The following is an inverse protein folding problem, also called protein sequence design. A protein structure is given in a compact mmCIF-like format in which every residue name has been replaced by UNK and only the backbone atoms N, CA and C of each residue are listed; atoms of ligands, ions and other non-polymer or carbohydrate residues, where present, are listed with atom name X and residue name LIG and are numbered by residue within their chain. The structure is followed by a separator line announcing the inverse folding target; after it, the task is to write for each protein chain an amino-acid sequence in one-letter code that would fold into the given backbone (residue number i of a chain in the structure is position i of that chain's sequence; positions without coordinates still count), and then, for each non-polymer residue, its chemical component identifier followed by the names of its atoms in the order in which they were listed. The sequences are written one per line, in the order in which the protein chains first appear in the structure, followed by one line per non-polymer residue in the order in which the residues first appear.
data_IF_491219384500
#
_entry.id   IF_491219384500
#
_cell.length_a   1.000
_cell.length_b   1.000
_cell.length_c   1.000
_cell.angle_alpha   90.00
_cell.angle_beta   90.00
_cell.angle_gamma   90.00
#
_symmetry.space_group_name_H-M   'P 1'
#
loop_
_entity.id
_entity.type
_entity.pdbx_description
1 polymer ?
#
# COMPACT_ATOMS: atom_id res chain seq x y z
N UNK A 1 0.08 -14.21 -4.13
CA UNK A 1 0.54 -12.21 -4.26
C UNK A 1 1.39 -12.68 -3.25
N UNK A 2 1.26 -12.09 -2.16
CA UNK A 2 1.64 -12.72 -0.28
C UNK A 2 2.79 -13.35 -0.51
N UNK A 3 2.99 -15.22 -0.76
CA UNK A 3 4.16 -15.27 -0.72
C UNK A 3 4.67 -15.49 -1.47
N UNK A 4 4.50 -14.47 -2.31
CA UNK A 4 5.85 -13.82 -3.37
C UNK A 4 6.58 -12.48 -3.10
N UNK A 5 5.53 -11.66 -2.16
CA UNK A 5 6.34 -10.62 -1.71
C UNK A 5 7.00 -11.04 -0.54
N UNK A 6 6.91 -12.10 0.86
CA UNK A 6 7.42 -12.86 1.37
C UNK A 6 9.11 -13.32 0.75
N UNK A 7 8.29 -14.14 -0.76
CA UNK A 7 9.45 -14.69 -0.90
C UNK A 7 10.92 -13.28 -1.42
N UNK A 8 10.30 -12.32 -2.05
CA UNK A 8 11.02 -11.02 -2.40
C UNK A 8 11.96 -10.47 -1.28
N UNK A 9 11.38 -10.41 -0.24
CA UNK A 9 11.69 -9.58 1.45
C UNK A 9 12.88 -10.99 1.46
N UNK A 10 12.81 -11.91 1.62
CA UNK A 10 13.80 -12.95 2.29
C UNK A 10 14.38 -13.31 1.07
N UNK A 11 14.45 -13.68 0.19
CA UNK A 11 15.52 -13.91 -1.07
C UNK A 11 16.66 -12.63 -0.55
N UNK A 12 16.21 -11.25 -1.11
CA UNK A 12 16.95 -10.13 -0.92
C UNK A 12 17.16 -9.30 0.58
N UNK A 13 17.14 -9.80 1.52
CA UNK A 13 17.09 -9.49 2.64
C UNK A 13 16.96 -8.04 3.09
N UNK A 14 15.83 -7.54 2.53
CA UNK A 14 15.03 -6.46 2.40
C UNK A 14 14.55 -6.52 4.51
N UNK A 15 15.00 -4.82 4.75
CA UNK A 15 14.77 -4.89 5.97
C UNK A 15 12.79 -4.32 6.18
N UNK A 16 11.87 -4.25 5.32
CA UNK A 16 10.47 -3.68 4.92
C UNK A 16 9.87 -5.37 5.11
N UNK A 17 8.42 -4.76 5.71
CA UNK A 17 7.35 -5.94 5.48
C UNK A 17 6.48 -5.84 4.43
N UNK A 18 5.89 -7.11 4.51
CA UNK A 18 5.05 -7.21 3.12
C UNK A 18 4.07 -6.07 2.64
N UNK A 19 3.57 -5.31 4.05
CA UNK A 19 2.72 -4.16 3.86
C UNK A 19 3.41 -3.15 3.48
N UNK A 20 4.81 -3.16 4.20
CA UNK A 20 5.25 -1.50 3.82
C UNK A 20 5.92 -1.74 2.28
N UNK A 21 6.15 -2.59 1.54
CA UNK A 21 6.46 -3.12 0.19
C UNK A 21 5.46 -2.91 -0.52
N UNK A 22 4.47 -3.96 -0.43
CA UNK A 22 2.88 -3.64 -1.22
C UNK A 22 2.30 -2.15 -1.67
N UNK A 23 2.64 -1.45 0.20
CA UNK A 23 1.72 0.06 -0.03
C UNK A 23 2.78 0.95 -1.13
N UNK A 24 3.78 1.12 -0.98
CA UNK A 24 4.92 1.45 -2.16
C UNK A 24 4.83 0.87 -3.26
N UNK A 25 4.40 -0.22 -3.73
CA UNK A 25 4.47 -0.60 -4.77
C UNK A 25 2.75 0.01 -5.70
N UNK A 26 2.10 -0.17 -4.43
CA UNK A 26 0.61 0.18 -5.06
C UNK A 26 0.84 1.87 -5.35
N UNK A 27 1.24 2.79 -4.46
CA UNK A 27 1.62 3.87 -5.01
C UNK A 27 2.37 4.31 -6.18
N UNK A 28 3.51 3.55 -6.59
CA UNK A 28 4.32 3.69 -8.07
C UNK A 28 3.59 3.29 -8.88
N UNK A 29 2.69 2.26 -9.22
CA UNK A 29 1.74 2.01 -9.72
C UNK A 29 1.05 3.27 -10.14
N UNK A 30 0.04 3.73 -8.99
CA UNK A 30 -0.94 4.44 -9.26
C UNK A 30 -0.60 6.02 -10.05
N UNK A 31 0.99 6.28 -9.86
CA UNK A 31 1.35 7.52 -9.99
C UNK A 31 1.68 7.58 -11.52
N UNK A 32 1.53 6.23 -12.25
CA UNK A 32 1.77 5.71 -13.96
C UNK A 32 2.99 6.87 -14.51
N UNK A 33 4.05 6.57 -13.64
CA UNK A 33 5.46 7.37 -14.04
C UNK A 33 6.34 6.17 -14.90
N UNK A 34 7.24 6.13 -15.62
CA UNK A 34 8.08 5.69 -16.78
C UNK A 34 9.33 4.66 -15.74
N UNK A 35 9.17 3.39 -16.74
CA UNK A 35 9.96 2.51 -15.71
C UNK A 35 11.14 3.11 -14.87
N UNK A 36 11.81 4.00 -15.68
CA UNK A 36 13.49 4.42 -15.21
C UNK A 36 13.21 5.45 -13.85
N UNK A 37 11.95 5.83 -13.79
CA UNK A 37 11.68 6.58 -12.65
C UNK A 37 11.03 5.59 -11.25
N UNK A 38 10.17 4.30 -11.82
CA UNK A 38 9.96 3.51 -10.77
C UNK A 38 10.89 2.82 -10.28
N UNK A 39 12.13 2.44 -11.11
CA UNK A 39 13.54 1.74 -10.57
C UNK A 39 13.94 2.77 -9.61
N UNK A 40 14.44 4.01 -10.19
CA UNK A 40 15.05 4.77 -9.28
C UNK A 40 14.64 4.54 -7.66
N UNK A 41 13.19 4.62 -7.93
CA UNK A 41 12.68 4.78 -6.57
C UNK A 41 12.37 3.62 -5.65
N UNK A 42 12.15 2.60 -6.52
CA UNK A 42 12.56 1.06 -5.95
C UNK A 42 14.05 0.78 -5.09
N UNK A 43 14.93 1.26 -5.68
CA UNK A 43 16.32 1.37 -5.17
C UNK A 43 16.63 2.24 -4.00
N UNK A 44 16.23 3.70 -4.30
CA UNK A 44 16.68 4.27 -3.28
C UNK A 44 15.66 4.36 -1.97
N UNK A 45 14.61 3.87 -1.78
CA UNK A 45 13.35 3.51 -0.87
C UNK A 45 13.38 2.12 -0.21
N UNK A 46 13.28 1.33 -1.17
CA UNK A 46 13.20 -0.58 -0.58
C UNK A 46 15.11 -0.84 -0.31
N UNK A 47 15.96 -0.19 -0.07
CA UNK A 47 16.98 -0.44 0.33
C UNK A 47 17.35 -1.94 -0.23
N UNK A 48 17.00 -2.66 -1.31
CA UNK A 48 17.29 -3.51 -2.39
C UNK A 48 18.20 -3.25 -3.46
N UNK A 49 18.97 -4.20 -3.80
CA UNK A 49 19.68 -4.81 -5.29
C UNK A 49 19.56 -4.13 -6.71
N UNK A 50 19.89 -3.97 -7.31
CA UNK A 50 19.81 -3.99 -8.82
C UNK A 50 19.48 -5.05 -9.55
N UNK A 51 19.07 -6.52 -9.37
CA UNK A 51 19.34 -7.84 -8.76
C UNK A 51 17.95 -7.84 -8.60
N UNK A 52 17.17 -7.61 -7.84
CA UNK A 52 15.70 -7.65 -7.38
C UNK A 52 14.82 -6.84 -8.39
N UNK A 53 15.16 -5.95 -9.12
CA UNK A 53 14.13 -5.36 -9.93
C UNK A 53 13.76 -6.58 -10.53
N UNK A 54 13.78 -7.00 -11.56
CA UNK A 54 13.32 -8.27 -12.61
C UNK A 54 11.67 -9.00 -11.54
N UNK A 55 12.29 -9.06 -10.32
CA UNK A 55 11.24 -9.78 -9.42
C UNK A 55 10.32 -8.84 -8.85
N UNK A 56 10.65 -7.16 -8.90
CA UNK A 56 10.05 -6.26 -8.45
C UNK A 56 8.85 -6.06 -9.48
N UNK A 57 9.44 -6.03 -10.74
CA UNK A 57 8.48 -5.48 -12.03
C UNK A 57 7.41 -6.56 -12.07
N UNK A 58 7.94 -8.35 -11.64
CA UNK A 58 6.84 -9.03 -11.70
C UNK A 58 5.97 -9.08 -10.86
N UNK A 59 5.87 -8.41 -9.69
CA UNK A 59 5.02 -8.27 -8.30
C UNK A 59 4.08 -6.97 -8.84
N UNK A 60 4.79 -6.01 -9.39
CA UNK A 60 4.32 -4.56 -9.58
C UNK A 60 2.81 -5.28 -11.07
N UNK A 61 3.60 -6.03 -11.91
CA UNK A 61 2.74 -6.20 -13.01
C UNK A 61 1.46 -6.77 -12.73
N UNK A 62 1.45 -7.97 -11.56
CA UNK A 62 0.36 -9.23 -10.94
C UNK A 62 -0.53 -7.88 -10.28
N UNK A 63 0.38 -6.94 -9.21
CA UNK A 63 -1.06 -6.40 -8.83
C UNK A 63 -1.63 -5.32 -9.45
N UNK A 64 -0.80 -4.55 -10.44
CA UNK A 64 -1.37 -3.66 -11.51
C UNK A 64 -2.67 -4.44 -12.17
N UNK A 65 -2.46 -6.08 -12.66
CA UNK A 65 -3.54 -6.77 -12.83
C UNK A 65 -4.58 -7.10 -12.21
N UNK A 66 -4.18 -7.47 -10.88
CA UNK A 66 -5.74 -7.40 -10.09
C UNK A 66 -6.31 -6.04 -9.82
N UNK A 67 -5.91 -4.60 -9.79
CA UNK A 67 -6.11 -3.19 -9.88
C UNK A 67 -7.24 -3.55 -11.01
N UNK A 68 -6.70 -3.60 -12.43
CA UNK A 68 -7.47 -3.85 -13.32
C UNK A 68 -8.87 -4.33 -13.43
N UNK A 69 -8.80 -5.60 -12.63
CA UNK A 69 -9.57 -6.69 -12.84
C UNK A 69 -10.81 -6.60 -11.28
N UNK A 70 -10.69 -5.45 -10.52
CA UNK A 70 -11.20 -5.43 -9.24
C UNK A 70 -10.83 -6.03 -8.52
N UNK A 71 -9.70 -6.62 -8.48
CA UNK A 71 -9.44 -7.78 -7.29
C UNK A 71 -8.19 -7.58 -6.15
N UNK A 72 -8.09 -6.46 -6.39
CA UNK A 72 -6.76 -5.94 -5.96
C UNK A 72 -7.57 -5.96 -4.05
N UNK A 73 -6.67 -6.46 -3.19
CA UNK A 73 -6.81 -6.85 -1.93
C UNK A 73 -5.51 -6.35 -0.94
N UNK A 74 -5.52 -5.69 0.06
CA UNK A 74 -4.32 -5.42 1.01
C UNK A 74 -4.17 -7.03 1.26
N UNK A 75 -2.56 -7.10 1.35
CA UNK A 75 -1.65 -8.16 1.71
C UNK A 75 -1.84 -9.13 3.58
N UNK A 76 -3.09 -8.88 4.18
CA UNK A 76 -3.72 -9.08 5.10
C UNK A 76 -4.75 -9.81 4.97
N UNK A 77 -4.15 -11.16 5.19
CA UNK A 77 -5.06 -12.65 5.02
C UNK A 77 -6.04 -12.93 6.45
N UNK A 78 -5.61 -12.49 7.33
CA UNK A 78 -6.28 -12.85 8.11
C UNK A 78 -6.18 -11.62 9.23
N UNK A 79 -7.25 -10.92 10.10
CA UNK A 79 -7.00 -9.82 11.12
C UNK A 79 -7.47 -10.54 12.29
N UNK A 80 -6.78 -11.31 12.92
CA UNK A 80 -6.90 -11.75 14.20
C UNK A 80 -6.51 -11.40 15.19
N UNK A 81 -6.07 -10.63 15.18
CA UNK A 81 -5.34 -9.30 16.37
C UNK A 81 -5.29 -8.20 16.10
N UNK A 82 -5.88 -7.18 16.69
CA UNK A 82 -5.84 -5.93 16.90
C UNK A 82 -4.76 -5.07 16.30
N UNK A 83 -3.47 -4.86 16.95
CA UNK A 83 -2.07 -4.56 17.43
C UNK A 83 -1.42 -4.86 16.05
N UNK A 84 -1.34 -6.30 15.55
CA UNK A 84 -0.56 -6.44 14.31
C UNK A 84 -1.67 -6.23 13.08
N UNK A 85 -2.52 -5.93 13.32
CA UNK A 85 -3.29 -5.77 12.11
C UNK A 85 -3.40 -4.29 11.74
N UNK A 86 -3.84 -3.32 12.98
CA UNK A 86 -3.30 -2.04 12.73
C UNK A 86 -1.94 -1.77 12.37
N UNK A 87 -1.04 -2.16 12.92
CA UNK A 87 0.28 -2.13 12.39
C UNK A 87 0.67 -2.42 11.17
N UNK A 88 -0.08 -3.32 10.40
CA UNK A 88 0.05 -3.55 8.88
C UNK A 88 -0.26 -2.52 7.98
N UNK A 89 -1.62 -2.43 8.11
CA UNK A 89 -2.51 -1.39 7.88
C UNK A 89 -2.23 0.18 7.71
N UNK A 90 -1.57 0.22 8.75
CA UNK A 90 -0.53 1.70 9.02
C UNK A 90 0.42 1.72 8.09
N UNK A 91 1.31 0.78 8.38
CA UNK A 91 2.59 0.87 7.53
C UNK A 91 2.13 1.00 5.96
N UNK A 92 1.12 0.03 5.70
CA UNK A 92 0.88 0.22 3.81
C UNK A 92 0.58 1.32 3.73
N UNK A 93 -0.04 2.30 4.64
CA UNK A 93 -0.78 3.74 4.02
C UNK A 93 0.49 4.54 4.41
N UNK A 94 1.37 4.17 5.05
CA UNK A 94 2.42 5.26 4.82
C UNK A 94 3.70 5.86 3.89
N UNK A 95 3.82 3.72 3.83
CA UNK A 95 4.41 3.51 2.29
C UNK A 95 3.47 3.57 1.20
N UNK A 96 2.70 3.79 0.84
CA UNK A 96 1.59 4.45 -0.16
C UNK A 96 1.98 5.77 -0.37
N UNK A 97 1.55 6.99 0.74
CA UNK A 97 1.70 8.10 0.93
C UNK A 97 3.23 8.40 0.67
N UNK A 98 4.12 7.37 1.12
CA UNK A 98 5.31 8.21 0.52
C UNK A 98 5.90 7.72 -0.95
N UNK A 99 5.21 6.94 -1.38
CA UNK A 99 5.49 6.20 -3.17
C UNK A 99 4.75 8.02 -3.68
N UNK A 100 2.95 7.95 -3.73
CA UNK A 100 2.36 9.16 -3.87
C UNK A 100 2.97 10.41 -3.49
N UNK A 101 3.27 10.96 -2.64
CA UNK A 101 3.68 12.51 -2.32
C UNK A 101 3.86 13.27 -3.31
N UNK A 102 4.97 12.83 -4.81
CA UNK A 102 5.63 13.82 -5.60
C UNK A 102 4.18 14.47 -6.52
N UNK A 103 3.20 13.47 -6.62
CA UNK A 103 2.02 14.17 -7.19
C UNK A 103 1.34 14.50 -6.49
N UNK A 104 1.34 14.60 -4.89
CA UNK A 104 0.03 14.98 -4.21
C UNK A 104 -0.11 16.74 -4.83
N UNK A 105 1.00 17.56 -4.98
CA UNK A 105 0.41 18.93 -5.42
C UNK A 105 -0.24 18.72 -6.86
N UNK A 106 -0.12 17.85 -7.91
CA UNK A 106 -0.69 17.97 -9.32
C UNK A 106 -2.30 17.44 -9.29
N UNK A 107 -2.82 17.02 -8.12
CA UNK A 107 -4.05 15.95 -7.59
C UNK A 107 -4.78 17.25 -7.79
N UNK A 108 -6.20 17.08 -8.64
CA UNK A 108 -7.04 18.37 -8.98
C UNK A 108 -8.12 17.71 -8.63
N UNK A 109 -8.35 16.10 -8.79
CA UNK A 109 -9.56 15.81 -7.69
C UNK A 109 -9.35 15.73 -6.35
N UNK A 110 -11.21 16.38 -5.96
CA UNK A 110 -11.33 16.49 -4.65
C UNK A 110 -11.70 15.62 -3.68
N UNK A 111 -12.50 14.51 -4.49
CA UNK A 111 -11.70 13.07 -3.84
C UNK A 111 -11.05 12.25 -3.38
N UNK A 112 -9.93 12.55 -4.41
CA UNK A 112 -8.67 11.85 -4.61
C UNK A 112 -7.85 12.71 -3.49
N UNK A 113 -8.27 13.86 -2.93
CA UNK A 113 -7.23 14.89 -1.97
C UNK A 113 -7.57 14.27 -0.89
N UNK A 114 -9.67 14.53 -0.77
CA UNK A 114 -10.20 13.43 0.72
C UNK A 114 -9.29 12.09 1.14
N UNK A 115 -9.34 11.09 -0.23
CA UNK A 115 -8.52 9.82 0.36
C UNK A 115 -7.41 9.71 0.56
N UNK A 116 -6.23 10.61 0.13
CA UNK A 116 -4.98 11.12 0.95
C UNK A 116 -4.88 11.52 2.14
N UNK A 117 -6.10 12.23 2.70
CA UNK A 117 -6.08 12.67 3.81
C UNK A 117 -6.52 11.93 5.33
N UNK A 118 -7.41 10.40 4.51
CA UNK A 118 -8.01 9.94 4.95
C UNK A 118 -6.69 8.63 5.34
N UNK A 119 -5.76 8.72 4.27
CA UNK A 119 -4.64 7.72 4.14
C UNK A 119 -3.21 8.05 4.81
N UNK A 120 -3.45 9.89 5.44
CA UNK A 120 -2.17 10.27 6.17
C UNK A 120 -2.89 9.78 7.14
N UNK A 121 -4.25 10.21 7.77
CA UNK A 121 -4.84 9.48 9.24
C UNK A 121 -4.72 7.88 9.63
N UNK A 122 -4.60 6.95 8.33
CA UNK A 122 -4.57 5.52 8.62
C UNK A 122 -2.84 5.21 9.18
N UNK A 123 -2.23 6.21 8.62
CA UNK A 123 -1.13 6.07 8.71
C UNK A 123 -0.26 5.80 9.86
N UNK A 124 -1.00 6.91 11.07
CA UNK A 124 -0.76 7.13 12.38
C UNK A 124 -1.84 6.04 13.62
N UNK A 125 -2.64 5.35 12.82
CA UNK A 125 -3.23 4.76 13.69
C UNK A 125 -2.60 3.55 15.10
N UNK A 126 -1.61 3.41 14.91
CA UNK A 126 -1.14 2.68 15.73
C UNK A 126 -0.20 4.11 17.18
N UNK A 127 -0.52 4.98 16.43
CA UNK A 127 -0.32 6.26 17.72
C UNK A 127 -1.38 6.99 18.62
N UNK A 128 -2.58 7.55 17.66
CA UNK A 128 -3.32 8.11 18.03
C UNK A 128 -4.17 7.46 19.02
N UNK A 129 -4.48 6.14 18.28
CA UNK A 129 -6.14 5.92 18.99
C UNK A 129 -5.59 4.65 20.23
N UNK A 130 -6.17 4.95 21.23
CA UNK A 130 -6.91 4.51 22.40
C UNK A 130 -7.92 3.54 21.79
N UNK A 131 -6.96 2.37 22.25
CA UNK A 131 -7.82 0.88 21.81
C UNK A 131 -8.90 0.60 22.94
N UNK A 132 -10.45 0.43 21.98
CA UNK A 132 -11.23 0.19 23.23
C UNK A 132 -11.44 -1.24 23.68
N UNK A 133 -11.74 -1.43 24.77
CA UNK A 133 -11.66 -2.64 25.58
C UNK A 133 -12.14 -3.80 24.67
N UNK A 134 -12.92 -3.59 23.79
CA UNK A 134 -14.10 -4.83 22.98
C UNK A 134 -12.85 -4.88 21.74
N UNK A 135 -12.24 -5.80 21.77
CA UNK A 135 -11.51 -5.94 20.54
C UNK A 135 -12.44 -6.54 19.42
N UNK A 136 -13.37 -7.28 19.59
CA UNK A 136 -14.36 -7.52 18.26
C UNK A 136 -14.64 -6.08 18.09
N UNK A 137 -15.51 -5.05 18.56
CA UNK A 137 -15.23 -3.70 18.11
C UNK A 137 -14.36 -3.30 16.96
N UNK A 138 -13.18 -3.59 17.75
CA UNK A 138 -11.83 -2.59 17.07
C UNK A 138 -11.45 -3.75 15.60
N UNK A 139 -11.34 -4.99 15.52
CA UNK A 139 -11.18 -5.69 14.54
C UNK A 139 -12.23 -5.72 13.30
N UNK A 140 -13.71 -5.28 13.63
CA UNK A 140 -14.57 -4.98 12.86
C UNK A 140 -14.56 -3.97 12.12
N UNK A 141 -14.03 -2.85 13.06
CA UNK A 141 -13.36 -1.23 13.01
C UNK A 141 -12.00 -1.62 11.35
N UNK A 142 -11.36 -2.36 12.06
CA UNK A 142 -10.55 -2.47 11.13
C UNK A 142 -10.51 -3.24 9.34
N UNK A 143 -11.63 -4.02 9.64
CA UNK A 143 -12.45 -4.34 8.35
C UNK A 143 -12.85 -3.23 7.04
N UNK A 144 -13.48 -2.28 7.97
CA UNK A 144 -14.29 -1.24 7.11
C UNK A 144 -13.01 -0.15 6.68
N UNK A 145 -11.63 0.16 7.34
CA UNK A 145 -10.80 0.90 6.79
C UNK A 145 -10.25 -0.36 5.84
N UNK A 146 -10.15 -1.25 5.78
CA UNK A 146 -9.33 -2.30 4.44
C UNK A 146 -10.07 -1.71 3.58
N UNK A 147 -11.76 -2.06 3.57
CA UNK A 147 -12.74 -1.64 2.63
C UNK A 147 -12.42 -0.38 2.17
N UNK A 148 -12.08 -0.03 2.52
CA UNK A 148 -11.98 1.54 2.36
C UNK A 148 -10.64 1.71 1.50
N UNK A 149 -9.55 1.18 2.06
CA UNK A 149 -8.77 1.39 1.27
C UNK A 149 -8.47 1.04 -0.20
N UNK A 150 -8.93 -0.95 -0.02
CA UNK A 150 -9.81 -1.64 -1.77
C UNK A 150 -10.37 -0.52 -2.61
N UNK A 151 -11.54 -0.18 -2.00
CA UNK A 151 -12.33 1.07 -2.56
C UNK A 151 -11.02 2.46 -3.56
N UNK A 152 -10.69 2.77 -2.39
CA UNK A 152 -10.14 4.09 -2.59
C UNK A 152 -8.93 3.45 -3.81
N UNK A 153 -8.26 2.69 -3.30
CA UNK A 153 -6.89 2.03 -4.94
C UNK A 153 -7.55 1.87 -5.66
N UNK A 154 -8.95 1.27 -6.26
CA UNK A 154 -9.94 1.20 -7.45
C UNK A 154 -9.93 2.11 -7.89
N UNK A 155 -10.73 3.24 -6.87
CA UNK A 155 -11.44 4.66 -7.71
C UNK A 155 -10.00 5.65 -8.13
N UNK A 156 -8.69 5.73 -7.63
CA UNK A 156 -7.77 6.07 -8.08
C UNK A 156 -7.33 6.02 -9.58
N UNK A 157 -7.01 4.69 -9.45
CA UNK A 157 -6.78 3.78 -10.41
C UNK A 157 -7.52 3.97 -12.09
N UNK A 158 -9.10 4.13 -11.56
CA UNK A 158 -9.78 4.47 -12.96
C UNK A 158 -9.55 5.81 -13.20
N UNK A 159 -9.32 6.58 -12.21
CA UNK A 159 -9.62 8.56 -12.31
C UNK A 159 -8.43 8.57 -13.41
N UNK A 160 -7.18 8.12 -13.25
CA UNK A 160 -6.18 7.95 -13.75
C UNK A 160 -6.22 7.64 -15.23
N UNK A 161 -6.81 7.08 -15.35
CA UNK A 161 -6.86 6.12 -16.98
C UNK A 161 -8.32 7.07 -17.59
N UNK A 162 -9.13 8.11 -17.48
CA UNK A 162 -9.67 8.89 -17.60
C UNK A 162 -8.68 10.30 -17.98
#
# INVERSE_FOLDING_TARGET
MNKQLTDLIEDYDSPFTSSEVHGFFTGLILLKKDNAYVDEKILSFLDISTNSLPACHILMDQLKEDIKLNRYKLPIEEMKNFSESSSSIAEWSYYFMIAFQETKDAVTDPRIMEILEVFDEISQLNQKYVIDVDEEVNINSLYEIHNFIDKSVQYIFNKSND
#
